data_IF_560423660830
#
_entry.id   IF_560423660830
#
_cell.length_a   1.000
_cell.length_b   1.000
_cell.length_c   1.000
_cell.angle_alpha   90.00
_cell.angle_beta   90.00
_cell.angle_gamma   90.00
#
_symmetry.space_group_name_H-M   'P 1'
#
loop_
_entity.id
_entity.type
_entity.pdbx_description
1 polymer ?
#
# COMPACT_ATOMS: atom_id res chain seq x y z
N UNK A 1 24.29 9.22 21.93
CA UNK A 1 24.90 8.13 20.86
C UNK A 1 24.53 8.94 18.99
N UNK A 2 25.48 9.19 18.56
CA UNK A 2 24.86 9.63 17.75
C UNK A 2 24.08 9.17 16.49
N UNK A 3 23.13 10.08 15.93
CA UNK A 3 22.26 9.82 14.60
C UNK A 3 22.65 9.28 13.08
N UNK A 4 23.21 8.08 13.09
CA UNK A 4 23.31 7.71 11.44
C UNK A 4 22.22 7.08 10.73
N UNK A 5 22.43 7.25 9.34
CA UNK A 5 21.26 6.15 8.85
C UNK A 5 21.59 4.61 9.27
N UNK A 6 22.69 3.81 9.23
CA UNK A 6 22.24 2.79 10.02
C UNK A 6 21.58 2.68 10.85
N UNK A 7 22.05 3.16 12.35
CA UNK A 7 21.52 3.15 13.38
C UNK A 7 19.98 3.40 13.31
N UNK A 8 19.49 4.59 12.47
CA UNK A 8 18.11 4.49 12.34
C UNK A 8 17.52 3.44 11.10
N UNK A 9 18.02 2.95 10.11
CA UNK A 9 17.53 1.71 9.50
C UNK A 9 17.14 0.30 10.75
N UNK A 10 18.15 0.30 11.44
CA UNK A 10 18.59 -0.93 12.56
C UNK A 10 17.15 -0.62 13.92
N UNK A 11 16.71 0.70 13.87
CA UNK A 11 16.09 0.67 15.19
C UNK A 11 14.29 0.32 14.22
N UNK A 12 14.47 1.10 13.15
CA UNK A 12 13.14 1.34 12.46
C UNK A 12 12.33 -0.58 12.50
N UNK A 13 13.58 -1.31 11.70
CA UNK A 13 13.58 -2.41 11.36
C UNK A 13 13.14 -3.56 12.78
N UNK A 14 13.24 -3.18 14.13
CA UNK A 14 12.95 -3.51 15.45
C UNK A 14 11.67 -3.30 16.23
N UNK A 15 11.42 -1.90 15.25
CA UNK A 15 10.17 -1.08 16.20
C UNK A 15 8.33 -1.32 15.32
N UNK A 16 7.62 -1.18 16.27
CA UNK A 16 5.68 -1.45 15.61
C UNK A 16 5.60 -0.23 15.60
N UNK A 17 4.84 -0.18 14.55
CA UNK A 17 4.57 1.07 14.22
C UNK A 17 2.60 0.74 14.54
N UNK A 18 1.74 1.49 15.17
CA UNK A 18 0.64 1.78 15.78
C UNK A 18 0.10 2.66 14.28
N UNK A 19 -0.89 2.26 13.58
CA UNK A 19 -1.49 2.82 12.27
C UNK A 19 -2.83 2.64 12.28
N UNK A 20 -3.81 3.50 11.11
CA UNK A 20 -4.55 3.13 10.68
C UNK A 20 -5.39 1.99 10.10
N UNK A 21 -3.98 1.16 9.93
CA UNK A 21 -4.54 -0.25 9.07
C UNK A 21 -4.08 -1.48 10.21
N UNK A 22 -3.83 -1.08 11.81
CA UNK A 22 -2.84 -1.95 12.65
C UNK A 22 -1.95 -1.83 13.16
N UNK A 23 -1.21 -2.32 14.05
CA UNK A 23 0.39 -2.64 13.65
C UNK A 23 0.73 -3.12 12.76
N UNK A 24 2.08 -2.53 12.71
CA UNK A 24 2.68 -2.89 11.49
C UNK A 24 4.53 -2.83 11.51
N UNK A 25 5.18 -3.84 11.06
CA UNK A 25 6.65 -3.90 11.36
C UNK A 25 7.20 -4.49 9.94
N UNK A 26 8.48 -4.51 10.13
CA UNK A 26 9.14 -4.26 8.39
C UNK A 26 10.17 -5.26 8.57
N UNK A 27 9.82 -6.25 7.92
CA UNK A 27 10.65 -7.50 7.57
C UNK A 27 11.89 -7.17 6.80
N UNK A 28 12.77 -8.55 7.05
CA UNK A 28 14.34 -8.10 6.58
C UNK A 28 14.23 -7.87 5.07
N UNK A 29 13.43 -7.46 3.94
CA UNK A 29 13.45 -6.67 2.90
C UNK A 29 12.78 -5.40 2.81
N UNK A 30 12.37 -4.82 3.96
CA UNK A 30 11.81 -3.64 4.39
C UNK A 30 10.27 -3.68 4.08
N UNK A 31 9.88 -4.91 3.98
CA UNK A 31 8.16 -4.85 3.83
C UNK A 31 7.57 -5.03 4.89
N UNK A 32 6.24 -4.27 4.97
CA UNK A 32 5.60 -4.71 5.31
C UNK A 32 4.50 -5.95 4.89
N UNK A 33 4.74 -6.86 5.82
CA UNK A 33 3.84 -8.28 5.45
C UNK A 33 2.29 -7.82 5.88
N UNK A 34 1.47 -7.39 4.96
CA UNK A 34 0.20 -6.96 5.49
C UNK A 34 -0.33 -7.29 3.93
N UNK A 35 -1.79 -8.29 4.18
CA UNK A 35 -2.61 -8.09 2.77
C UNK A 35 -3.45 -6.57 3.05
N UNK A 36 -2.98 -5.69 2.34
CA UNK A 36 -3.76 -4.17 2.59
C UNK A 36 -4.32 -4.83 1.00
N UNK A 37 -5.63 -4.13 0.87
CA UNK A 37 -6.71 -3.99 -0.16
C UNK A 37 -5.95 -2.84 -1.23
N UNK A 38 -6.17 -2.79 -2.66
CA UNK A 38 -5.83 -1.24 -3.36
C UNK A 38 -7.28 -1.16 -3.57
N UNK A 39 -7.92 -0.13 -3.38
CA UNK A 39 -9.23 0.56 -3.54
C UNK A 39 -8.69 1.64 -4.90
N UNK A 40 -10.15 1.51 -5.80
CA UNK A 40 -9.83 2.53 -6.62
C UNK A 40 -11.35 2.75 -7.33
N UNK A 41 -11.49 4.42 -7.13
CA UNK A 41 -12.84 4.91 -7.85
C UNK A 41 -12.85 4.48 -9.36
N UNK A 42 -13.82 3.90 -9.74
CA UNK A 42 -14.28 3.69 -10.95
C UNK A 42 -15.46 4.11 -11.63
N UNK A 43 -15.77 4.33 -12.94
CA UNK A 43 -16.86 5.36 -13.17
C UNK A 43 -18.00 4.65 -12.70
N UNK A 44 -18.35 3.14 -12.87
CA UNK A 44 -19.49 2.25 -12.28
C UNK A 44 -18.65 1.14 -11.54
N UNK A 45 -19.26 0.85 -10.24
CA UNK A 45 -20.26 1.09 -9.55
C UNK A 45 -19.51 1.77 -8.43
N UNK A 46 -18.49 2.78 -8.94
CA UNK A 46 -17.28 3.91 -7.78
C UNK A 46 -16.81 2.51 -7.37
N UNK A 47 -16.37 2.85 -5.67
CA UNK A 47 -15.15 2.63 -4.88
C UNK A 47 -15.07 1.52 -4.82
N UNK A 48 -13.92 0.34 -5.95
CA UNK A 48 -13.80 -0.67 -6.14
C UNK A 48 -13.23 -1.35 -5.28
N UNK A 49 -12.49 -3.01 -4.90
CA UNK A 49 -10.99 -3.41 -4.40
C UNK A 49 -10.58 -3.90 -5.61
N UNK A 50 -9.29 -3.29 -6.34
CA UNK A 50 -9.08 -3.95 -7.55
C UNK A 50 -7.75 -4.88 -6.69
N UNK A 51 -6.81 -5.02 -6.00
CA UNK A 51 -5.90 -6.23 -5.73
C UNK A 51 -6.02 -5.90 -4.22
N UNK A 52 -5.90 -7.32 -3.38
CA UNK A 52 -5.31 -8.59 -4.51
C UNK A 52 -5.91 -9.73 -5.31
N UNK A 53 -5.83 -10.21 -6.05
CA UNK A 53 -6.79 -10.59 -7.03
C UNK A 53 -8.00 -11.96 -6.61
N UNK A 54 -7.54 -12.60 -5.26
CA UNK A 54 -8.55 -13.43 -4.94
C UNK A 54 -9.92 -13.16 -4.10
N UNK A 55 -9.63 -11.43 -3.75
CA UNK A 55 -10.54 -10.48 -3.10
C UNK A 55 -11.03 -9.33 -4.07
N UNK A 56 -10.19 -9.39 -5.01
CA UNK A 56 -10.67 -7.83 -6.73
C UNK A 56 -11.88 -8.05 -7.03
N UNK A 57 -12.76 -7.40 -6.71
CA UNK A 57 -14.26 -7.06 -7.39
C UNK A 57 -14.05 -6.58 -8.91
N UNK A 58 -13.03 -5.92 -9.45
CA UNK A 58 -12.89 -5.36 -10.73
C UNK A 58 -11.86 -5.40 -10.96
N UNK A 59 -11.29 -5.16 -12.29
CA UNK A 59 -9.41 -5.02 -12.33
C UNK A 59 -9.47 -3.66 -12.19
N UNK A 60 -7.91 -3.07 -12.34
CA UNK A 60 -7.60 -1.71 -11.80
C UNK A 60 -7.85 -1.26 -13.66
N UNK A 61 -8.42 0.02 -13.52
CA UNK A 61 -8.48 1.09 -14.93
C UNK A 61 -7.34 2.35 -14.90
N UNK A 62 -6.75 1.91 -16.15
CA UNK A 62 -5.48 2.79 -16.43
C UNK A 62 -6.42 4.12 -15.98
N UNK A 63 -6.26 5.52 -15.33
CA UNK A 63 -6.51 6.53 -14.99
C UNK A 63 -6.79 7.68 -15.88
N UNK A 64 -6.69 7.19 -17.24
CA UNK A 64 -6.36 8.38 -18.84
C UNK A 64 -7.50 7.87 -19.41
N UNK A 65 -8.19 9.81 -19.44
CA UNK A 65 -9.46 9.83 -20.35
C UNK A 65 -8.74 9.37 -22.00
N UNK A 66 -10.29 9.19 -22.41
CA UNK A 66 -9.55 8.80 -23.64
C UNK A 66 -8.69 9.83 -24.78
N UNK A 67 -7.63 9.53 -25.69
CA UNK A 67 -7.76 10.71 -26.33
C UNK A 67 -7.99 11.67 -26.76
N UNK A 68 -9.75 11.64 -26.78
CA UNK A 68 -10.28 12.38 -27.68
C UNK A 68 -10.99 13.09 -26.66
N UNK A 69 -11.15 13.07 -25.16
CA UNK A 69 -11.28 13.77 -24.10
C UNK A 69 -10.26 14.37 -23.49
N UNK A 70 -9.03 14.95 -24.43
CA UNK A 70 -7.97 15.63 -23.82
C UNK A 70 -8.23 17.04 -24.12
#
# INVERSE_FOLDING_TARGET
>A
SEVTPTAVRDHIRQAEFSTVYGTVSFDDTGVINKNMLVYQWQPDPGLQITYPENVAQSSPIYPMPDWSER
#
